data_IF_305143771251
#
_entry.id   IF_305143771251
#
_cell.length_a   1.000
_cell.length_b   1.000
_cell.length_c   1.000
_cell.angle_alpha   90.00
_cell.angle_beta   90.00
_cell.angle_gamma   90.00
#
_symmetry.space_group_name_H-M   'P 1'
#
loop_
_entity.id
_entity.type
_entity.pdbx_description
1 polymer ?
#
# COMPACT_ATOMS: atom_id res chain seq x y z
N UNK A 1 -4.15 -25.56 7.39
CA UNK A 1 -4.75 -24.50 6.15
C UNK A 1 -6.43 -24.63 5.78
N UNK A 2 -7.15 -23.83 6.54
CA UNK A 2 -8.27 -24.59 6.41
C UNK A 2 -8.93 -25.41 5.06
N UNK A 3 -8.45 -24.52 3.95
CA UNK A 3 -8.74 -25.17 2.41
C UNK A 3 -7.74 -26.83 2.23
N UNK A 4 -6.58 -26.63 2.88
CA UNK A 4 -6.31 -27.92 2.22
C UNK A 4 -6.45 -28.57 3.19
N UNK A 5 -7.54 -28.68 4.59
CA UNK A 5 -7.63 -30.17 5.02
C UNK A 5 -8.89 -30.35 4.94
N UNK A 6 -9.83 -29.40 4.13
CA UNK A 6 -11.47 -29.39 4.00
C UNK A 6 -12.17 -28.86 5.08
N UNK A 7 -11.65 -27.89 6.10
CA UNK A 7 -12.12 -27.66 6.82
C UNK A 7 -13.33 -26.69 6.65
N UNK A 8 -12.80 -25.83 5.45
CA UNK A 8 -14.31 -24.69 5.18
C UNK A 8 -15.58 -25.57 4.72
N UNK A 9 -15.26 -26.66 4.46
CA UNK A 9 -16.69 -27.43 4.19
C UNK A 9 -18.13 -27.27 5.55
N UNK A 10 -17.31 -26.90 6.33
CA UNK A 10 -18.14 -27.03 7.89
C UNK A 10 -18.48 -25.88 8.16
N UNK A 11 -19.88 -25.50 8.89
CA UNK A 11 -21.08 -23.65 8.60
C UNK A 11 -19.65 -23.28 9.13
N UNK A 12 -18.96 -24.03 10.24
CA UNK A 12 -18.35 -22.90 11.35
C UNK A 12 -17.17 -22.50 11.09
N UNK A 13 -16.69 -23.11 9.78
CA UNK A 13 -15.12 -22.85 9.52
C UNK A 13 -15.54 -21.73 8.44
N UNK A 14 -16.48 -21.83 7.74
CA UNK A 14 -17.17 -20.76 6.72
C UNK A 14 -17.55 -19.26 7.46
N UNK A 15 -18.02 -19.59 8.72
CA UNK A 15 -18.09 -18.29 9.70
C UNK A 15 -17.10 -18.18 9.68
N UNK A 16 -15.47 -18.62 10.02
CA UNK A 16 -14.43 -18.01 10.21
C UNK A 16 -13.78 -17.59 8.78
N UNK A 17 -14.25 -18.15 7.89
CA UNK A 17 -13.90 -17.44 7.00
C UNK A 17 -14.63 -16.07 6.23
N UNK A 18 -16.11 -16.10 6.75
CA UNK A 18 -16.09 -14.92 6.53
C UNK A 18 -16.27 -13.97 7.35
N UNK A 19 -15.41 -13.92 8.81
CA UNK A 19 -15.11 -13.10 9.61
C UNK A 19 -13.90 -12.48 9.44
N UNK A 20 -12.88 -13.35 8.70
CA UNK A 20 -11.48 -13.38 8.12
C UNK A 20 -11.76 -11.99 6.90
N UNK A 21 -12.67 -12.45 5.72
CA UNK A 21 -13.37 -11.53 4.78
C UNK A 21 -13.71 -9.99 5.12
N UNK A 22 -14.56 -10.19 6.58
CA UNK A 22 -15.07 -9.06 6.66
C UNK A 22 -13.65 -7.65 6.79
N UNK A 23 -12.25 -7.95 7.67
CA UNK A 23 -11.57 -7.10 7.57
C UNK A 23 -10.37 -7.29 6.18
N UNK A 24 -10.78 -7.51 5.48
CA UNK A 24 -9.91 -7.59 4.28
C UNK A 24 -10.34 -6.75 3.44
N UNK A 25 -9.61 -6.18 3.04
CA UNK A 25 -9.54 -4.39 1.29
C UNK A 25 -11.33 -4.00 1.84
N UNK A 26 -12.25 -4.27 1.26
CA UNK A 26 -12.93 -3.55 1.33
C UNK A 26 -14.38 -4.32 1.89
N UNK A 27 -14.22 -5.09 2.69
CA UNK A 27 -15.00 -5.74 3.46
C UNK A 27 -16.10 -6.45 3.02
N UNK A 28 -17.42 -6.78 4.13
CA UNK A 28 -18.59 -7.68 3.32
C UNK A 28 -19.26 -6.87 2.68
N UNK A 29 -19.61 -7.66 1.12
CA UNK A 29 -20.55 -6.97 0.35
C UNK A 29 -21.89 -7.21 0.82
N UNK A 30 -23.17 -6.48 0.69
CA UNK A 30 -24.48 -6.12 1.08
C UNK A 30 -25.09 -7.35 1.30
N UNK A 31 -24.94 -8.28 0.48
CA UNK A 31 -25.31 -9.88 0.12
C UNK A 31 -24.68 -10.81 1.18
N UNK A 32 -23.25 -10.52 1.52
CA UNK A 32 -22.89 -11.15 2.29
C UNK A 32 -23.04 -10.85 3.59
N UNK A 33 -22.86 -9.75 4.32
CA UNK A 33 -23.43 -8.93 5.20
C UNK A 33 -25.12 -9.14 5.80
N UNK A 34 -26.27 -9.77 4.59
CA UNK A 34 -27.39 -10.38 5.04
C UNK A 34 -27.24 -12.00 5.07
N UNK A 35 -26.63 -12.32 4.49
CA UNK A 35 -25.99 -14.19 4.26
C UNK A 35 -25.66 -14.51 5.73
N UNK A 36 -24.93 -13.71 6.32
CA UNK A 36 -24.24 -13.43 7.59
C UNK A 36 -24.31 -12.79 8.58
N UNK A 37 -25.29 -12.16 8.77
CA UNK A 37 -25.64 -11.31 10.24
C UNK A 37 -24.41 -11.18 11.46
N UNK A 38 -24.20 -12.09 12.12
CA UNK A 38 -23.68 -12.38 13.23
C UNK A 38 -21.89 -12.29 12.78
N UNK A 39 -21.48 -11.74 12.11
CA UNK A 39 -20.03 -11.82 11.60
C UNK A 39 -19.39 -10.66 12.22
N UNK A 40 -18.18 -11.16 13.10
CA UNK A 40 -17.12 -10.41 12.99
C UNK A 40 -16.19 -10.71 12.85
N UNK A 41 -15.94 -8.97 12.26
CA UNK A 41 -14.31 -8.48 11.75
C UNK A 41 -13.31 -9.24 12.53
N UNK A 42 -12.12 -9.93 11.92
CA UNK A 42 -10.93 -10.19 12.79
C UNK A 42 -10.19 -9.18 12.70
N UNK A 43 -8.99 -9.08 13.66
CA UNK A 43 -8.50 -7.96 13.89
C UNK A 43 -7.39 -8.03 12.83
N UNK A 44 -7.15 -6.90 12.21
CA UNK A 44 -5.70 -7.06 11.54
C UNK A 44 -4.25 -7.06 12.04
N UNK A 45 -3.65 -7.78 11.63
CA UNK A 45 -2.50 -7.69 12.15
C UNK A 45 -1.68 -6.68 12.08
N UNK A 46 -0.93 -5.71 12.57
CA UNK A 46 0.01 -4.65 12.51
C UNK A 46 1.04 -5.09 11.82
N UNK A 47 1.64 -4.38 10.69
CA UNK A 47 2.94 -4.75 9.86
C UNK A 47 3.74 -3.95 11.00
N UNK A 48 4.69 -4.70 11.19
CA UNK A 48 6.12 -4.44 12.44
C UNK A 48 6.46 -3.59 11.20
N UNK A 49 7.03 -2.06 12.26
CA UNK A 49 7.85 -0.86 11.71
C UNK A 49 8.90 -1.71 11.67
N UNK A 50 9.58 -2.88 11.13
CA UNK A 50 10.48 -3.96 11.44
C UNK A 50 11.56 -2.49 10.67
N UNK A 51 13.00 -2.57 11.37
CA UNK A 51 14.11 -2.18 10.47
C UNK A 51 14.76 -3.20 10.26
N UNK A 52 14.13 -4.62 9.40
CA UNK A 52 14.91 -5.06 8.67
C UNK A 52 15.11 -4.15 7.14
N UNK A 53 16.38 -4.41 6.88
CA UNK A 53 16.94 -3.54 5.21
C UNK A 53 16.26 -4.50 4.37
N UNK A 54 15.62 -3.14 3.79
CA UNK A 54 14.87 -3.58 2.19
C UNK A 54 15.64 -4.27 1.87
N UNK A 55 15.51 -4.97 1.11
CA UNK A 55 15.99 -6.27 -0.23
C UNK A 55 15.61 -5.34 -1.28
N UNK A 56 16.90 -5.21 -1.96
CA UNK A 56 17.53 -4.70 -3.45
C UNK A 56 16.17 -4.60 -4.36
N UNK A 57 16.04 -6.23 -4.55
CA UNK A 57 15.18 -6.13 -5.43
C UNK A 57 13.62 -6.12 -4.82
N UNK A 58 13.36 -6.39 -4.15
CA UNK A 58 12.25 -5.73 -3.36
C UNK A 58 11.57 -4.17 -4.28
N UNK A 59 12.50 -3.33 -3.41
CA UNK A 59 12.69 -1.92 -3.74
C UNK A 59 12.76 -2.00 -5.36
N UNK A 60 13.55 -2.80 -6.29
CA UNK A 60 13.01 -2.74 -7.84
C UNK A 60 11.87 -3.13 -8.26
N UNK A 61 11.72 -4.15 -8.13
CA UNK A 61 9.85 -4.85 -7.68
C UNK A 61 8.67 -3.78 -7.62
N UNK A 62 9.12 -3.13 -6.33
CA UNK A 62 8.16 -2.02 -6.07
C UNK A 62 8.10 -0.76 -6.66
N UNK A 63 9.31 -0.23 -7.01
CA UNK A 63 9.68 0.49 -8.12
C UNK A 63 8.69 0.59 -9.25
N UNK A 64 8.47 -0.76 -9.82
CA UNK A 64 8.93 -1.15 -11.09
C UNK A 64 6.83 -0.68 -11.12
N UNK A 65 6.11 -0.91 -10.08
CA UNK A 65 4.76 -1.01 -10.13
C UNK A 65 4.33 0.06 -9.68
N UNK A 66 4.61 0.73 -8.50
CA UNK A 66 4.58 2.45 -7.90
C UNK A 66 5.33 3.54 -8.03
N UNK A 67 6.37 3.44 -9.02
CA UNK A 67 7.45 4.48 -8.87
C UNK A 67 7.58 5.09 -10.57
N UNK A 68 7.66 6.37 -10.38
CA UNK A 68 7.52 7.06 -11.69
C UNK A 68 8.88 8.02 -11.63
N UNK A 69 9.59 7.99 -13.25
CA UNK A 69 10.50 8.40 -13.49
C UNK A 69 10.13 9.85 -14.35
N UNK A 70 9.93 10.68 -14.01
CA UNK A 70 9.62 12.00 -15.20
C UNK A 70 10.53 13.19 -15.59
N UNK A 71 10.96 13.96 -16.30
CA UNK A 71 11.51 14.89 -17.22
C UNK A 71 10.43 15.88 -16.92
N UNK A 72 10.49 17.04 -15.97
CA UNK A 72 9.71 18.37 -15.77
C UNK A 72 10.41 19.35 -16.37
N UNK A 73 9.94 19.74 -17.36
CA UNK A 73 10.33 20.95 -17.80
C UNK A 73 9.88 22.12 -17.62
N UNK A 74 10.11 22.91 -17.05
CA UNK A 74 9.22 24.41 -16.49
C UNK A 74 10.03 26.13 -16.97
N UNK A 75 8.53 26.80 -17.79
CA UNK A 75 9.20 27.96 -18.23
C UNK A 75 9.89 28.78 -17.23
N UNK A 76 11.35 29.53 -17.32
CA UNK A 76 11.58 30.47 -16.03
C UNK A 76 12.84 31.36 -16.87
N UNK A 77 12.44 32.46 -16.63
CA UNK A 77 13.25 33.54 -16.88
C UNK A 77 14.94 33.74 -17.03
N UNK A 78 15.30 33.40 -15.59
CA UNK A 78 16.43 33.01 -15.18
C UNK A 78 17.34 32.27 -15.76
N UNK A 79 16.77 31.45 -16.45
CA UNK A 79 17.85 30.47 -17.71
C UNK A 79 17.99 31.06 -19.09
N UNK A 80 18.73 31.07 -19.35
CA UNK A 80 19.18 31.50 -20.75
C UNK A 80 18.49 30.72 -21.93
N UNK A 81 18.37 29.47 -21.75
CA UNK A 81 17.49 28.20 -22.62
C UNK A 81 15.78 28.92 -22.55
N UNK A 82 15.39 29.69 -21.49
CA UNK A 82 13.87 30.50 -20.80
C UNK A 82 13.19 28.94 -20.27
N UNK A 83 13.60 27.98 -19.73
CA UNK A 83 13.73 26.89 -18.86
C UNK A 83 14.36 25.80 -17.90
N UNK A 84 13.84 25.55 -16.75
CA UNK A 84 14.72 24.85 -15.61
C UNK A 84 13.92 23.25 -15.94
N UNK A 85 15.35 22.90 -16.31
CA UNK A 85 14.35 21.37 -16.54
C UNK A 85 15.26 20.11 -15.08
N UNK A 86 14.21 19.15 -14.79
CA UNK A 86 14.07 18.46 -13.49
C UNK A 86 13.97 16.99 -14.00
N UNK A 87 15.14 16.28 -13.33
CA UNK A 87 14.46 14.67 -13.12
C UNK A 87 13.76 14.85 -11.84
N UNK A 88 12.87 14.10 -12.13
CA UNK A 88 12.14 13.70 -10.68
C UNK A 88 11.77 12.44 -10.76
N UNK A 89 12.01 11.55 -9.87
CA UNK A 89 11.53 10.11 -8.95
C UNK A 89 11.05 10.22 -8.20
N UNK A 90 9.53 9.76 -8.19
CA UNK A 90 8.40 9.48 -7.23
C UNK A 90 7.85 8.00 -7.22
N UNK A 91 7.73 8.01 -5.85
CA UNK A 91 6.97 6.68 -5.54
C UNK A 91 5.51 6.99 -4.69
N UNK A 92 4.73 6.84 -5.25
CA UNK A 92 3.37 7.25 -4.24
C UNK A 92 2.74 5.86 -4.10
N UNK A 93 2.49 6.36 -2.82
CA UNK A 93 1.01 4.69 -2.53
C UNK A 93 0.22 6.21 -0.92
N UNK A 94 -1.15 4.74 -0.51
CA UNK A 94 -2.28 5.19 0.20
C UNK A 94 -1.50 5.68 1.73
N UNK A 95 -1.68 6.76 2.58
CA UNK A 95 -1.14 7.06 3.32
C UNK A 95 -0.53 6.00 4.66
N UNK A 96 -2.03 4.92 4.66
CA UNK A 96 -1.74 3.34 5.36
C UNK A 96 0.02 3.13 5.71
N UNK A 97 0.26 3.29 4.42
CA UNK A 97 1.83 2.97 4.44
C UNK A 97 3.26 3.98 4.36
N UNK A 98 2.77 5.16 5.21
CA UNK A 98 3.53 6.09 5.62
C UNK A 98 5.01 5.87 5.86
N UNK A 99 4.85 5.02 6.82
CA UNK A 99 5.89 4.30 7.50
C UNK A 99 6.93 3.35 6.59
N UNK A 100 6.51 3.18 5.17
CA UNK A 100 7.17 2.19 4.66
C UNK A 100 7.49 3.36 3.42
N UNK A 101 7.13 4.47 2.89
CA UNK A 101 7.59 5.65 2.25
C UNK A 101 8.74 6.20 2.69
N UNK A 102 8.37 6.06 4.24
CA UNK A 102 9.71 6.92 4.80
C UNK A 102 10.79 5.93 5.47
N UNK A 103 10.87 4.42 5.66
CA UNK A 103 11.71 3.58 5.12
C UNK A 103 12.09 3.99 4.02
N UNK A 104 12.09 4.13 2.49
CA UNK A 104 12.73 4.50 1.47
C UNK A 104 13.08 5.32 1.45
N UNK A 105 13.09 6.39 1.99
CA UNK A 105 14.52 7.74 2.34
C UNK A 105 15.23 7.39 2.64
N UNK A 106 15.12 5.91 4.00
CA UNK A 106 16.03 5.88 4.54
C UNK A 106 16.93 4.96 3.85
N UNK A 107 16.38 4.23 3.34
CA UNK A 107 16.76 3.22 2.11
C UNK A 107 17.72 3.60 1.20
N UNK A 108 17.78 4.72 0.43
CA UNK A 108 18.21 5.76 -0.69
C UNK A 108 19.05 7.24 0.33
N UNK A 109 19.14 6.70 1.00
CA UNK A 109 19.51 8.10 1.52
C UNK A 109 19.26 9.42 0.94
N UNK A 110 18.38 9.44 0.59
CA UNK A 110 18.03 10.78 -0.11
C UNK A 110 16.40 10.76 -0.24
N UNK A 111 15.56 11.87 -0.90
CA UNK A 111 14.24 11.82 -1.00
C UNK A 111 13.24 12.58 -0.07
N UNK A 112 12.21 12.94 0.28
CA UNK A 112 11.24 13.47 1.46
C UNK A 112 9.99 12.83 1.10
N UNK A 113 9.37 12.79 1.86
CA UNK A 113 7.82 12.17 1.79
C UNK A 113 7.07 13.53 2.14
N UNK A 114 5.46 12.92 1.58
CA UNK A 114 4.90 14.32 1.85
C UNK A 114 3.48 14.01 1.30
N UNK A 115 2.71 14.24 1.70
CA UNK A 115 1.04 13.96 2.21
C UNK A 115 0.17 14.81 1.63
N UNK A 116 -1.09 14.70 0.36
CA UNK A 116 -1.56 14.79 -0.22
C UNK A 116 -3.31 15.33 0.84
N UNK A 117 -3.21 16.53 1.08
CA UNK A 117 -4.71 16.49 1.99
C UNK A 117 -5.80 16.27 1.28
N UNK A 118 -5.90 16.17 -0.14
CA UNK A 118 -7.24 15.91 -0.33
C UNK A 118 -7.45 14.54 -1.12
N UNK A 119 -6.83 13.48 -0.51
CA UNK A 119 -7.39 12.15 -0.84
C UNK A 119 -7.20 11.31 0.28
N UNK A 120 -8.23 11.61 0.82
CA UNK A 120 -8.79 10.75 2.04
C UNK A 120 -9.84 9.86 1.47
#
# INVERSE_FOLDING_TARGET
MMMQCGEHLTAESLQKLINIRASLNKGLTPLLAEAFPNSVAVSRPLLPVNKSKLDLQWVAGFTSGDGCFKVSVRESKLYKAGSRVALIFIVTQHIRDELLLKSLVNFFKCGQTYSYKDYV
#
